data_IF_769859876457
#
_entry.id   IF_769859876457
#
_cell.length_a   1.000
_cell.length_b   1.000
_cell.length_c   1.000
_cell.angle_alpha   90.00
_cell.angle_beta   90.00
_cell.angle_gamma   90.00
#
_symmetry.space_group_name_H-M   'P 1'
#
loop_
_entity.id
_entity.type
_entity.pdbx_description
1 polymer ?
#
# COMPACT_ATOMS: atom_id res chain seq x y z
N UNK A 1 -45.69 3.30 3.92
CA UNK A 1 -44.21 2.38 4.17
C UNK A 1 -43.18 2.93 4.48
N UNK A 2 -42.42 2.80 5.56
CA UNK A 2 -41.36 3.30 5.97
C UNK A 2 -40.04 2.47 5.34
N UNK A 3 -39.38 3.35 4.27
CA UNK A 3 -38.37 3.11 3.48
C UNK A 3 -37.49 2.58 4.48
N UNK A 4 -36.94 1.51 5.01
CA UNK A 4 -35.47 1.09 5.79
C UNK A 4 -34.62 1.96 5.59
N UNK A 5 -33.61 1.99 6.39
CA UNK A 5 -32.17 2.91 5.95
C UNK A 5 -31.16 1.54 5.62
N UNK A 6 -31.74 0.24 6.52
CA UNK A 6 -30.92 -1.03 6.49
C UNK A 6 -31.80 -2.19 6.01
N UNK A 7 -31.32 -3.10 5.40
CA UNK A 7 -32.42 -4.33 4.62
C UNK A 7 -31.19 -5.06 5.01
N UNK A 8 -32.37 -6.38 5.66
CA UNK A 8 -31.98 -7.86 6.67
C UNK A 8 -31.73 -8.07 5.08
N UNK A 9 -30.12 -9.14 4.87
CA UNK A 9 -29.73 -10.25 3.90
C UNK A 9 -29.78 -11.11 4.70
N UNK A 10 -29.39 -12.55 4.34
CA UNK A 10 -29.40 -13.48 4.70
C UNK A 10 -27.98 -13.81 5.63
N UNK A 11 -27.77 -14.53 6.24
CA UNK A 11 -26.52 -14.86 7.67
C UNK A 11 -26.56 -14.02 7.94
N UNK A 12 -27.25 -13.45 8.33
CA UNK A 12 -27.52 -11.70 9.64
C UNK A 12 -26.46 -10.97 9.46
N UNK A 13 -26.33 -10.21 8.21
CA UNK A 13 -25.91 -9.47 7.35
C UNK A 13 -27.13 -8.32 7.24
N UNK A 14 -26.59 -7.15 7.22
CA UNK A 14 -27.72 -5.86 6.58
C UNK A 14 -26.59 -5.28 5.81
N UNK A 15 -26.98 -4.53 5.11
CA UNK A 15 -27.36 -3.47 3.74
C UNK A 15 -27.87 -2.53 3.47
N UNK A 16 -27.20 -1.43 3.72
CA UNK A 16 -28.28 -0.09 3.05
C UNK A 16 -28.91 -0.16 1.66
N UNK A 17 -30.03 0.39 2.20
CA UNK A 17 -31.10 0.29 1.20
C UNK A 17 -30.98 0.99 0.17
N UNK A 18 -29.41 2.31 0.41
CA UNK A 18 -29.18 3.39 -0.89
C UNK A 18 -27.76 3.11 -0.51
N UNK A 19 -26.82 3.55 -1.88
CA UNK A 19 -25.58 3.81 -1.67
C UNK A 19 -25.33 5.19 -0.60
N UNK A 20 -26.13 5.78 -1.28
CA UNK A 20 -26.37 7.38 -0.62
C UNK A 20 -25.94 7.19 0.75
N UNK A 21 -27.21 6.57 1.09
CA UNK A 21 -27.74 6.79 2.93
C UNK A 21 -25.77 6.13 3.51
N UNK A 22 -25.73 5.20 2.89
CA UNK A 22 -24.52 4.39 3.73
C UNK A 22 -23.30 5.51 3.50
N UNK A 23 -23.16 6.47 2.31
CA UNK A 23 -21.96 7.74 2.44
C UNK A 23 -22.61 8.26 2.98
N UNK A 24 -23.77 8.74 3.39
CA UNK A 24 -24.20 9.95 4.50
C UNK A 24 -24.14 9.63 5.65
N UNK A 25 -24.38 8.39 6.05
CA UNK A 25 -23.94 7.90 7.26
C UNK A 25 -22.53 8.08 7.70
N UNK A 26 -21.71 7.68 7.02
CA UNK A 26 -20.37 7.50 7.21
C UNK A 26 -19.58 8.96 7.34
N UNK A 27 -20.24 9.74 6.45
CA UNK A 27 -19.79 11.32 6.36
C UNK A 27 -20.07 12.06 7.63
N UNK A 28 -21.31 11.61 7.97
CA UNK A 28 -21.98 12.09 9.52
C UNK A 28 -21.24 11.51 10.62
N UNK A 29 -19.86 10.49 10.75
CA UNK A 29 -19.12 9.99 11.76
C UNK A 29 -18.32 10.93 11.78
N UNK A 30 -17.90 11.29 13.45
CA UNK A 30 -16.71 12.44 13.99
C UNK A 30 -15.40 11.09 13.17
N UNK A 31 -14.14 12.16 13.05
CA UNK A 31 -13.10 11.53 11.97
C UNK A 31 -12.39 10.32 13.18
N UNK A 32 -12.86 10.93 14.58
CA UNK A 32 -12.38 9.98 15.16
C UNK A 32 -12.89 8.52 15.72
N UNK A 33 -14.36 8.55 15.08
CA UNK A 33 -15.59 7.60 15.17
C UNK A 33 -14.87 7.04 14.16
N UNK A 34 -14.37 7.20 12.53
CA UNK A 34 -14.37 6.49 11.55
C UNK A 34 -12.66 5.75 11.39
N UNK A 35 -11.98 6.58 12.48
CA UNK A 35 -10.64 6.34 12.65
C UNK A 35 -10.54 4.69 13.36
N UNK A 36 -11.45 4.66 14.10
CA UNK A 36 -11.16 3.49 15.43
C UNK A 36 -12.39 2.29 14.40
N UNK A 37 -12.84 3.03 13.94
CA UNK A 37 -13.86 1.75 13.18
C UNK A 37 -12.93 0.98 12.13
N UNK A 38 -12.12 1.69 11.47
CA UNK A 38 -11.43 0.95 9.98
C UNK A 38 -10.29 0.70 10.96
N UNK A 39 -9.95 1.04 12.18
CA UNK A 39 -8.68 0.02 12.74
C UNK A 39 -9.44 -1.24 12.88
N UNK A 40 -10.75 -1.74 13.66
CA UNK A 40 -11.20 -2.76 14.56
C UNK A 40 -11.38 -3.62 12.94
N UNK A 41 -11.76 -2.91 11.86
CA UNK A 41 -12.02 -3.63 10.71
C UNK A 41 -10.53 -4.38 10.13
N UNK A 42 -9.59 -3.57 9.86
CA UNK A 42 -7.97 -3.93 10.13
C UNK A 42 -7.54 -5.14 10.99
N UNK A 43 -8.21 -4.99 12.56
CA UNK A 43 -7.56 -6.48 13.25
C UNK A 43 -8.47 -7.33 12.63
N UNK A 44 -9.90 -7.35 13.08
CA UNK A 44 -10.86 -8.20 12.18
C UNK A 44 -10.51 -9.09 11.01
N UNK A 45 -10.15 -8.21 10.02
CA UNK A 45 -9.67 -8.96 8.80
C UNK A 45 -8.17 -9.64 8.60
N UNK A 46 -7.53 -9.61 9.47
CA UNK A 46 -5.91 -10.13 9.84
C UNK A 46 -6.32 -11.06 10.71
N UNK A 47 -7.38 -11.10 11.91
CA UNK A 47 -7.63 -12.07 13.08
C UNK A 47 -8.66 -13.97 12.38
N UNK A 48 -9.35 -13.37 11.29
CA UNK A 48 -10.74 -13.96 11.26
C UNK A 48 -10.67 -14.25 9.75
N UNK A 49 -9.95 -13.42 8.20
CA UNK A 49 -10.59 -13.48 7.06
C UNK A 49 -9.48 -13.26 6.78
N UNK A 50 -8.43 -14.17 6.61
CA UNK A 50 -7.41 -14.33 5.70
C UNK A 50 -7.34 -14.48 4.43
N UNK A 51 -8.48 -15.17 4.03
CA UNK A 51 -9.24 -15.70 2.51
C UNK A 51 -9.63 -14.63 2.05
N UNK A 52 -10.33 -13.36 2.64
CA UNK A 52 -10.53 -12.29 1.63
C UNK A 52 -9.52 -11.44 1.51
N UNK A 53 -8.53 -11.84 2.11
CA UNK A 53 -6.79 -10.99 2.23
C UNK A 53 -6.25 -11.72 1.20
N UNK A 54 -6.27 -12.46 0.93
CA UNK A 54 -5.71 -13.51 -0.36
C UNK A 54 -6.29 -12.68 -1.64
N UNK A 55 -7.60 -12.94 -1.70
CA UNK A 55 -8.49 -12.09 -2.82
C UNK A 55 -8.63 -10.92 -3.03
N UNK A 56 -8.76 -9.82 -1.98
CA UNK A 56 -8.38 -8.27 -1.86
C UNK A 56 -7.01 -8.15 -1.33
N UNK A 57 -5.78 -7.68 -1.74
CA UNK A 57 -4.51 -7.92 -1.25
C UNK A 57 -4.56 -6.25 -0.65
N UNK A 58 -5.01 -5.36 -1.19
CA UNK A 58 -5.04 -4.09 -0.82
C UNK A 58 -6.26 -3.69 0.30
N UNK A 59 -7.21 -4.62 0.67
CA UNK A 59 -8.07 -3.85 1.38
C UNK A 59 -7.67 -3.92 2.47
N UNK A 60 -6.91 -4.65 3.45
CA UNK A 60 -6.01 -3.78 5.01
C UNK A 60 -5.51 -3.29 4.89
N UNK A 61 -4.69 -2.91 3.60
CA UNK A 61 -3.86 -1.54 3.90
C UNK A 61 -4.44 -0.32 3.71
N UNK A 62 -5.63 -0.51 3.09
CA UNK A 62 -7.03 0.81 2.94
C UNK A 62 -7.44 0.95 4.36
N UNK A 63 -7.85 -0.14 5.08
CA UNK A 63 -8.43 0.03 6.32
C UNK A 63 -7.34 0.72 7.16
N UNK A 64 -6.35 0.08 6.89
CA UNK A 64 -4.91 0.77 7.94
C UNK A 64 -4.62 1.97 7.87
N UNK A 65 -4.69 2.59 6.29
CA UNK A 65 -4.73 4.10 5.97
C UNK A 65 -5.41 5.18 6.70
N UNK A 66 -6.95 4.31 6.69
CA UNK A 66 -8.10 5.29 6.80
C UNK A 66 -8.25 4.89 8.41
N UNK A 67 -7.30 4.30 9.12
CA UNK A 67 -7.21 4.35 10.76
C UNK A 67 -5.86 5.40 11.31
N UNK A 68 -5.62 5.84 10.35
CA UNK A 68 -4.20 6.59 10.49
C UNK A 68 -2.77 5.69 10.79
N UNK A 69 -2.94 4.28 11.12
CA UNK A 69 -1.98 3.49 11.21
C UNK A 69 -0.69 3.16 10.11
N UNK A 70 -0.51 4.65 9.75
CA UNK A 70 0.66 4.69 8.73
C UNK A 70 1.82 3.55 8.27
N UNK A 71 2.59 3.45 9.20
CA UNK A 71 3.52 2.92 9.25
C UNK A 71 2.92 0.93 8.42
N UNK A 72 1.75 0.42 9.38
CA UNK A 72 1.53 -0.99 9.36
C UNK A 72 0.77 -0.85 7.57
N UNK A 73 -0.27 0.35 7.47
CA UNK A 73 -0.69 0.50 6.04
C UNK A 73 0.60 0.62 5.00
N UNK A 74 2.09 1.11 4.97
CA UNK A 74 2.71 1.16 4.14
C UNK A 74 3.37 -0.65 3.70
N UNK A 75 3.46 -1.47 4.75
CA UNK A 75 3.73 -2.37 4.83
C UNK A 75 2.71 -3.30 3.84
N UNK A 76 1.90 -3.30 4.37
CA UNK A 76 1.01 -3.77 3.54
C UNK A 76 0.17 -3.45 2.34
N UNK A 77 0.52 -2.44 1.98
CA UNK A 77 0.44 -1.96 0.16
C UNK A 77 1.70 -2.68 -0.47
N UNK A 78 2.79 -2.28 0.59
CA UNK A 78 4.01 -2.69 -0.13
C UNK A 78 3.73 -4.67 -0.41
N UNK A 79 3.50 -5.63 0.46
CA UNK A 79 3.18 -6.66 0.63
C UNK A 79 2.17 -6.96 -0.54
N UNK A 80 0.70 -6.19 -0.87
CA UNK A 80 0.08 -6.32 -1.60
C UNK A 80 0.51 -6.21 -3.11
N UNK A 81 1.18 -5.02 -3.28
CA UNK A 81 1.82 -4.85 -4.48
C UNK A 81 2.94 -5.55 -5.06
N UNK A 82 3.73 -6.37 -3.91
CA UNK A 82 4.40 -7.95 -4.63
C UNK A 82 3.94 -8.91 -4.74
N UNK A 83 2.55 -9.06 -4.08
CA UNK A 83 1.48 -10.24 -4.70
C UNK A 83 0.94 -10.10 -5.60
N UNK A 84 0.57 -9.04 -6.15
CA UNK A 84 -0.57 -8.26 -7.46
C UNK A 84 0.81 -8.68 -8.22
N UNK A 85 2.36 -8.26 -8.49
CA UNK A 85 3.26 -8.41 -9.65
C UNK A 85 3.69 -9.77 -9.69
N UNK A 86 3.59 -10.99 -8.92
CA UNK A 86 3.65 -11.99 -8.87
C UNK A 86 2.60 -12.63 -9.69
N UNK A 87 1.36 -12.45 -9.59
CA UNK A 87 0.01 -12.36 -10.43
C UNK A 87 -0.02 -11.98 -11.84
N UNK A 88 1.07 -11.11 -12.32
CA UNK A 88 0.84 -10.28 -13.54
C UNK A 88 -0.14 -8.72 -13.64
N UNK A 89 -0.66 -8.86 -12.58
CA UNK A 89 -1.52 -7.38 -11.94
C UNK A 89 -0.86 -6.24 -12.03
N UNK A 90 -0.10 -5.67 -12.85
CA UNK A 90 1.11 -4.99 -12.84
C UNK A 90 0.35 -3.45 -12.81
N UNK A 91 -0.86 -3.04 -13.43
CA UNK A 91 -1.75 -2.10 -12.77
C UNK A 91 -2.04 -1.08 -11.32
N UNK A 92 -2.64 -3.01 -10.82
CA UNK A 92 -3.16 -2.94 -9.67
C UNK A 92 -1.77 -2.68 -8.50
N UNK A 93 -0.57 -3.56 -8.97
CA UNK A 93 0.80 -3.65 -8.01
C UNK A 93 1.55 -2.23 -8.08
N UNK A 94 1.82 -1.30 -9.15
CA UNK A 94 2.24 -0.40 -9.25
C UNK A 94 1.09 0.79 -8.49
N UNK A 95 -0.15 0.60 -8.94
CA UNK A 95 -0.92 1.25 -7.54
C UNK A 95 -0.79 1.45 -6.15
N UNK A 96 -0.85 0.43 -5.59
CA UNK A 96 -0.22 -0.16 -4.33
C UNK A 96 0.87 0.25 -3.64
N UNK A 97 2.18 0.27 -4.30
CA UNK A 97 3.09 0.47 -4.40
C UNK A 97 3.47 2.11 -4.61
N UNK A 98 2.75 3.18 -5.49
CA UNK A 98 2.39 4.38 -5.03
C UNK A 98 1.65 4.83 -4.05
N UNK A 99 0.73 4.14 -3.52
CA UNK A 99 0.00 4.78 -2.12
C UNK A 99 1.59 4.23 -0.97
N UNK A 100 1.97 3.10 -0.93
CA UNK A 100 2.88 3.19 0.05
C UNK A 100 3.97 4.24 0.36
N UNK A 101 4.47 4.46 -1.00
CA UNK A 101 5.34 5.87 -1.39
C UNK A 101 4.70 7.12 -0.52
N UNK A 102 3.63 7.30 -1.23
CA UNK A 102 2.57 8.58 -0.69
C UNK A 102 2.42 8.44 0.86
N UNK A 103 2.93 7.56 2.19
CA UNK A 103 2.18 7.21 3.00
C UNK A 103 3.24 7.37 3.79
N UNK A 104 4.79 7.85 3.53
CA UNK A 104 5.98 7.67 3.87
C UNK A 104 5.87 9.03 4.43
N UNK A 105 5.17 10.18 3.88
CA UNK A 105 5.47 11.59 4.08
C UNK A 105 4.84 11.83 5.68
N UNK A 106 4.03 10.65 6.02
CA UNK A 106 3.29 10.65 7.21
C UNK A 106 4.01 10.32 8.48
N UNK A 107 5.30 9.36 8.05
CA UNK A 107 6.23 9.11 9.00
C UNK A 107 7.29 10.10 9.65
N UNK A 108 7.81 10.10 10.59
CA UNK A 108 8.93 10.16 11.12
C UNK A 108 9.93 10.54 10.39
N UNK A 109 11.07 11.49 10.58
CA UNK A 109 11.86 11.84 9.44
C UNK A 109 12.57 10.43 9.25
N UNK A 110 13.33 10.20 10.25
CA UNK A 110 14.32 8.88 10.92
C UNK A 110 13.58 7.42 10.14
N UNK A 111 12.27 7.01 9.95
CA UNK A 111 11.46 6.23 9.67
C UNK A 111 11.62 6.24 7.99
N UNK A 112 11.47 7.39 7.16
CA UNK A 112 10.85 7.18 5.99
C UNK A 112 12.27 6.18 5.03
N UNK A 113 13.34 6.48 4.81
CA UNK A 113 14.04 6.28 4.19
C UNK A 113 14.55 4.63 3.61
N UNK A 114 13.91 3.88 4.85
CA UNK A 114 14.36 2.63 4.45
C UNK A 114 12.62 2.15 3.30
N UNK A 115 11.88 2.80 3.73
CA UNK A 115 10.29 2.76 3.50
C UNK A 115 10.24 2.94 1.99
N UNK A 116 10.67 4.15 1.84
CA UNK A 116 10.80 5.17 0.68
C UNK A 116 11.99 4.05 -0.01
N UNK A 117 12.88 3.39 0.10
CA UNK A 117 13.63 3.02 -0.20
C UNK A 117 12.83 1.51 -1.14
N UNK A 118 12.41 1.19 -0.48
CA UNK A 118 11.26 -0.55 -0.45
C UNK A 118 10.05 -0.08 -1.73
N UNK A 119 9.60 1.42 -1.46
CA UNK A 119 8.44 1.55 -2.37
C UNK A 119 8.77 1.54 -3.84
N UNK A 120 10.37 2.75 -4.21
CA UNK A 120 10.89 3.19 -5.16
C UNK A 120 11.25 1.94 -5.73
N UNK A 121 11.84 0.85 -5.48
CA UNK A 121 12.45 -0.89 -5.71
C UNK A 121 11.11 -1.40 -6.39
N UNK A 122 10.11 -1.30 -5.59
CA UNK A 122 8.70 -1.79 -5.72
C UNK A 122 7.89 -1.43 -7.24
N UNK A 123 8.06 0.28 -6.88
CA UNK A 123 7.55 0.65 -8.16
C UNK A 123 8.58 0.47 -9.74
N UNK A 124 9.69 0.50 -9.61
CA UNK A 124 10.65 0.40 -10.38
C UNK A 124 10.69 -1.03 -11.14
N UNK A 125 10.51 -2.37 -9.99
CA UNK A 125 10.29 -3.53 -10.48
C UNK A 125 9.37 -3.62 -11.03
N UNK A 126 8.35 -3.43 -10.68
CA UNK A 126 6.92 -2.83 -11.84
C UNK A 126 6.75 -2.15 -12.75
N UNK A 127 7.31 -1.27 -12.49
CA UNK A 127 7.75 -0.55 -14.83
C UNK A 127 8.73 -1.31 -15.59
N UNK A 128 9.63 -2.62 -14.72
CA UNK A 128 10.57 -2.92 -15.71
C UNK A 128 9.91 -4.29 -16.14
N UNK A 129 8.68 -5.07 -15.77
CA UNK A 129 8.01 -5.85 -16.61
C UNK A 129 6.97 -5.63 -17.76
N UNK A 130 6.78 -4.33 -17.16
CA UNK A 130 6.04 -3.31 -18.37
C UNK A 130 6.32 -2.65 -19.57
N UNK A 131 7.65 -2.37 -19.25
CA UNK A 131 8.06 -1.02 -19.80
C UNK A 131 9.32 -1.56 -20.63
N UNK A 132 10.02 -2.57 -19.68
CA UNK A 132 11.32 -3.02 -19.77
C UNK A 132 12.53 -2.34 -19.09
N UNK A 133 13.37 -2.81 -19.39
CA UNK A 133 15.02 -2.87 -18.40
C UNK A 133 15.51 -0.89 -18.43
N UNK A 134 15.34 -0.81 -19.98
CA UNK A 134 15.79 0.57 -20.49
C UNK A 134 15.04 1.65 -20.32
N UNK A 135 14.09 1.38 -20.01
CA UNK A 135 12.61 2.62 -20.06
C UNK A 135 13.32 3.55 -18.93
N UNK A 136 13.24 5.09 -19.02
CA UNK A 136 13.67 6.14 -18.43
C UNK A 136 12.84 6.21 -16.83
N UNK A 137 11.54 5.86 -17.09
CA UNK A 137 11.03 5.83 -15.49
C UNK A 137 11.48 4.58 -14.50
N UNK A 138 12.06 3.55 -15.51
CA UNK A 138 12.36 2.36 -14.08
C UNK A 138 13.76 3.28 -13.84
N UNK A 139 14.71 3.76 -14.76
CA UNK A 139 15.60 4.43 -14.17
C UNK A 139 15.91 5.37 -13.20
N UNK A 140 15.11 5.80 -13.44
CA UNK A 140 14.20 6.94 -12.47
C UNK A 140 14.10 6.76 -11.24
N UNK A 141 13.44 5.70 -10.68
CA UNK A 141 13.27 4.80 -9.73
C UNK A 141 14.35 4.45 -8.99
N UNK A 142 15.23 3.75 -9.90
CA UNK A 142 16.21 3.02 -9.30
C UNK A 142 17.63 4.07 -9.00
N UNK A 143 17.75 5.13 -9.52
CA UNK A 143 18.61 6.11 -9.46
C UNK A 143 18.14 7.46 -8.16
N UNK A 144 16.93 7.19 -8.08
CA UNK A 144 15.86 7.71 -6.99
C UNK A 144 16.72 6.47 -5.38
N UNK A 145 16.60 5.53 -5.49
CA UNK A 145 16.73 4.70 -4.34
C UNK A 145 18.49 4.50 -4.45
N UNK A 146 19.30 4.95 -4.60
CA UNK A 146 20.69 4.86 -4.91
C UNK A 146 21.11 6.59 -4.21
N UNK A 147 20.28 7.21 -4.50
CA UNK A 147 20.24 8.78 -3.96
C UNK A 147 19.80 8.50 -2.36
N UNK A 148 18.96 8.11 -1.66
CA UNK A 148 18.60 7.82 -1.01
C UNK A 148 19.54 7.12 0.32
N UNK A 149 19.64 5.48 -0.35
CA UNK A 149 21.01 4.46 -0.19
C UNK A 149 22.36 5.40 0.12
N UNK A 150 22.85 6.31 -0.63
CA UNK A 150 23.97 7.34 -0.46
C UNK A 150 23.78 8.17 0.88
N UNK A 151 22.52 9.07 1.08
CA UNK A 151 22.11 9.88 2.03
C UNK A 151 22.49 8.65 3.58
N UNK A 152 21.67 7.91 3.23
CA UNK A 152 21.83 7.21 4.67
C UNK A 152 23.20 5.99 5.06
N UNK A 153 24.13 6.22 4.17
CA UNK A 153 25.35 5.71 4.31
C UNK A 153 26.10 6.89 4.72
N UNK A 154 26.23 7.62 5.03
CA UNK A 154 26.62 8.71 5.94
C UNK A 154 26.11 8.60 7.07
N UNK A 155 24.70 7.59 7.56
CA UNK A 155 24.29 7.76 9.06
C UNK A 155 24.46 6.43 9.59
N UNK A 156 24.38 5.22 8.44
CA UNK A 156 24.53 4.12 9.53
C UNK A 156 24.61 2.34 8.98
N UNK A 157 25.02 1.42 9.26
CA UNK A 157 25.11 0.55 8.11
C UNK A 157 24.29 -0.64 7.79
N UNK A 158 23.39 -0.71 7.36
CA UNK A 158 21.96 -1.24 7.28
C UNK A 158 21.39 -1.28 5.30
N UNK A 159 22.00 -1.04 5.07
CA UNK A 159 21.99 -0.75 3.48
C UNK A 159 22.57 -1.88 2.53
N UNK A 160 22.51 -2.63 2.60
CA UNK A 160 22.82 -4.07 1.41
C UNK A 160 21.69 -4.09 1.12
N UNK A 161 20.58 -4.69 1.22
CA UNK A 161 19.87 -5.43 0.50
C UNK A 161 19.26 -4.49 -1.18
N UNK A 162 19.01 -3.64 -0.72
CA UNK A 162 18.61 -2.30 -1.93
C UNK A 162 19.94 -2.13 -3.10
N UNK A 163 20.97 -1.94 -2.57
CA UNK A 163 22.02 -1.97 -4.01
C UNK A 163 22.20 -3.33 -4.61
N UNK A 164 21.17 -4.56 -4.17
CA UNK A 164 21.78 -5.23 -4.99
C UNK A 164 20.93 -5.10 -6.72
N UNK A 165 19.58 -4.67 -5.96
CA UNK A 165 18.95 -4.30 -7.23
C UNK A 165 19.33 -3.13 -8.60
N UNK A 166 19.83 -2.34 -7.79
CA UNK A 166 20.64 -1.22 -8.37
C UNK A 166 21.64 -1.65 -9.04
N UNK A 167 22.22 -2.29 -8.77
CA UNK A 167 23.73 -2.68 -9.34
C UNK A 167 23.38 -3.74 -10.62
N UNK A 168 22.28 -4.12 -10.31
CA UNK A 168 22.16 -5.30 -11.49
C UNK A 168 21.68 -4.49 -12.30
N UNK A 169 20.95 -3.63 -12.06
CA UNK A 169 20.09 -2.35 -13.36
C UNK A 169 21.78 -2.27 -13.96
N UNK A 170 22.48 -1.69 -13.40
CA UNK A 170 23.81 -0.70 -14.21
C UNK A 170 24.26 -1.71 -15.00
N UNK A 171 24.57 -2.97 -14.63
CA UNK A 171 25.80 -3.62 -15.61
C UNK A 171 25.39 -4.14 -16.43
N UNK A 172 23.55 -4.11 -16.60
CA UNK A 172 22.72 -4.87 -17.48
C UNK A 172 22.49 -3.71 -18.58
N UNK A 173 22.64 -2.66 -18.41
CA UNK A 173 22.65 -1.24 -18.82
C UNK A 173 24.12 -0.58 -19.35
N UNK A 174 24.93 -0.80 -19.80
CA UNK A 174 26.19 -1.28 -19.95
C UNK A 174 27.07 -1.61 -21.08
#
# INVERSE_FOLDING_TARGET
>A
ARAGVLVARPNNTWEFAHALLAQAAYQSMLRRTREGLHARIADMLQATFPQVLAREPGLLADHQHKARQFLPAIVSYLQASQKLLMQGAFVDAESMARAALGLCAELPEDQRPELEIAAHTMIGSVLMQVQGFTADPVRQEFDTVLQISSAQKALGPNTAPALLGAHTHAIISA
#
